data_IF_036753321988
#
_entry.id   IF_036753321988
#
_cell.length_a   1.000
_cell.length_b   1.000
_cell.length_c   1.000
_cell.angle_alpha   90.00
_cell.angle_beta   90.00
_cell.angle_gamma   90.00
#
_symmetry.space_group_name_H-M   'P 1'
#
loop_
_entity.id
_entity.type
_entity.pdbx_description
1 polymer ?
#
# COMPACT_ATOMS: atom_id res chain seq x y z
N UNK A 1 51.32 -24.80 -22.39
CA UNK A 1 49.98 -24.88 -23.31
C UNK A 1 48.78 -25.69 -21.48
N UNK A 2 47.85 -24.91 -21.61
CA UNK A 2 47.07 -23.68 -21.64
C UNK A 2 45.56 -24.08 -21.01
N UNK A 3 45.54 -23.78 -19.82
CA UNK A 3 44.54 -23.90 -18.96
C UNK A 3 43.16 -22.81 -19.55
N UNK A 4 42.28 -23.23 -20.47
CA UNK A 4 41.17 -22.38 -20.24
C UNK A 4 40.26 -22.89 -19.92
N UNK A 5 39.55 -22.66 -18.56
CA UNK A 5 38.39 -22.32 -18.16
C UNK A 5 37.39 -22.03 -19.15
N UNK A 6 36.47 -22.21 -19.62
CA UNK A 6 35.82 -21.67 -20.45
C UNK A 6 34.75 -21.07 -19.41
N UNK A 7 35.18 -19.87 -19.00
CA UNK A 7 34.39 -18.99 -18.11
C UNK A 7 33.30 -18.41 -18.87
N UNK A 8 32.29 -18.47 -18.67
CA UNK A 8 30.92 -17.98 -19.13
C UNK A 8 30.48 -17.08 -18.33
N UNK A 9 31.00 -15.93 -18.37
CA UNK A 9 30.64 -14.82 -17.03
C UNK A 9 29.96 -13.87 -17.71
N UNK A 10 28.95 -13.90 -17.69
CA UNK A 10 27.24 -13.39 -18.36
C UNK A 10 25.93 -13.90 -18.40
N UNK A 11 25.52 -15.25 -17.02
CA UNK A 11 24.42 -16.20 -16.95
C UNK A 11 24.34 -15.88 -15.55
N UNK A 12 24.82 -15.17 -14.69
CA UNK A 12 23.99 -15.37 -13.19
C UNK A 12 24.18 -13.93 -13.05
N UNK A 13 23.58 -13.01 -13.51
CA UNK A 13 23.03 -11.70 -12.86
C UNK A 13 21.38 -11.79 -13.76
N UNK A 14 20.32 -12.53 -13.15
CA UNK A 14 19.16 -12.44 -13.08
C UNK A 14 18.93 -12.73 -11.91
N UNK A 15 18.34 -12.01 -11.18
CA UNK A 15 17.26 -11.76 -10.24
C UNK A 15 17.68 -11.96 -8.69
N UNK A 16 17.94 -11.46 -7.90
CA UNK A 16 17.96 -11.62 -6.85
C UNK A 16 17.17 -9.97 -6.80
N UNK A 17 15.62 -10.29 -7.25
CA UNK A 17 14.75 -9.16 -6.71
C UNK A 17 14.25 -9.92 -5.56
N UNK A 18 14.85 -8.94 -4.45
CA UNK A 18 14.45 -9.27 -3.06
C UNK A 18 12.92 -9.71 -3.30
N UNK A 19 12.89 -10.91 -2.23
CA UNK A 19 12.06 -11.12 -1.53
C UNK A 19 11.83 -10.25 -0.66
N UNK A 20 11.45 -9.07 -0.41
CA UNK A 20 10.51 -7.89 -0.09
C UNK A 20 9.13 -8.86 0.14
N UNK A 21 9.10 -9.34 1.55
CA UNK A 21 7.84 -9.91 1.98
C UNK A 21 6.52 -9.12 1.45
N UNK A 22 5.54 -10.31 0.94
CA UNK A 22 4.25 -10.15 0.72
C UNK A 22 3.77 -9.64 2.34
N UNK A 23 3.95 -9.91 3.60
CA UNK A 23 4.28 -9.93 4.90
C UNK A 23 4.10 -8.28 5.32
N UNK A 24 4.78 -7.52 4.76
CA UNK A 24 5.26 -6.24 5.12
C UNK A 24 4.17 -5.25 4.84
N UNK A 25 3.91 -5.87 3.19
CA UNK A 25 2.58 -4.64 3.13
C UNK A 25 1.24 -5.09 3.54
N UNK A 26 0.66 -5.95 4.23
CA UNK A 26 -0.11 -6.41 4.83
C UNK A 26 -0.10 -6.16 6.28
N UNK A 27 0.95 -6.10 6.88
CA UNK A 27 0.84 -5.18 8.02
C UNK A 27 0.73 -3.98 8.22
N UNK A 28 1.46 -3.50 7.06
CA UNK A 28 0.88 -1.63 7.04
C UNK A 28 -0.31 -1.22 7.06
N UNK A 29 -1.39 -2.05 6.73
CA UNK A 29 -2.99 -1.98 6.63
C UNK A 29 -4.09 -1.73 8.04
N UNK A 30 -2.93 -3.00 8.72
CA UNK A 30 -3.60 -2.84 9.75
C UNK A 30 -3.41 -2.03 10.83
N UNK A 31 -2.28 -1.12 11.56
CA UNK A 31 -1.90 -0.07 11.52
C UNK A 31 -2.84 1.25 10.78
N UNK A 32 -2.71 1.38 9.64
CA UNK A 32 -3.44 2.33 9.29
C UNK A 32 -5.00 2.51 9.38
N UNK A 33 -5.38 1.11 9.22
CA UNK A 33 -6.90 0.76 9.77
C UNK A 33 -7.29 1.42 11.30
N UNK A 34 -6.78 0.88 12.20
CA UNK A 34 -6.47 1.84 13.43
C UNK A 34 -6.33 3.43 13.45
N UNK A 35 -5.36 3.69 12.69
CA UNK A 35 -5.36 5.25 12.34
C UNK A 35 -7.05 5.66 11.72
N UNK A 36 -7.28 5.06 10.54
CA UNK A 36 -8.27 5.15 10.59
C UNK A 36 -9.67 5.19 11.04
N UNK A 37 -9.84 4.74 12.04
CA UNK A 37 -11.10 4.52 12.72
C UNK A 37 -10.72 5.85 13.83
N UNK A 38 -9.82 6.45 14.57
CA UNK A 38 -9.47 7.51 15.58
C UNK A 38 -9.84 8.82 14.48
N UNK A 39 -9.46 8.78 13.26
CA UNK A 39 -9.67 10.00 12.70
C UNK A 39 -11.01 10.17 11.62
N UNK A 40 -11.60 9.12 11.58
CA UNK A 40 -12.72 8.93 10.45
C UNK A 40 -13.48 9.80 10.41
N UNK A 41 -14.07 10.29 11.83
CA UNK A 41 -15.01 11.27 12.04
C UNK A 41 -14.49 13.14 11.62
N UNK A 42 -13.15 13.22 11.78
CA UNK A 42 -12.64 14.40 11.18
C UNK A 42 -12.82 14.89 9.98
N UNK A 43 -12.05 12.93 9.35
CA UNK A 43 -11.49 13.23 8.36
C UNK A 43 -12.34 13.25 6.89
N UNK A 44 -13.85 12.81 7.57
CA UNK A 44 -15.04 13.05 6.78
C UNK A 44 -15.54 14.47 7.16
N UNK A 45 -15.48 14.90 8.21
CA UNK A 45 -16.01 16.18 8.51
C UNK A 45 -15.46 17.81 7.56
N UNK A 46 -14.13 17.56 7.53
CA UNK A 46 -13.04 17.78 6.46
C UNK A 46 -13.46 17.93 4.98
N UNK A 47 -13.62 16.75 4.33
CA UNK A 47 -14.06 16.05 3.04
C UNK A 47 -15.51 15.74 3.24
N UNK A 48 -16.16 16.23 3.66
CA UNK A 48 -17.58 16.29 2.95
C UNK A 48 -18.49 15.35 2.01
N UNK A 49 -17.67 15.37 0.88
CA UNK A 49 -18.07 14.06 -0.35
C UNK A 49 -17.41 12.80 -0.29
N UNK A 50 -17.27 12.67 1.02
CA UNK A 50 -16.93 11.06 1.48
C UNK A 50 -18.03 10.84 1.69
N UNK A 51 -19.20 9.58 1.52
CA UNK A 51 -19.73 9.10 1.65
C UNK A 51 -19.77 8.06 2.50
N UNK A 52 -21.03 7.48 3.82
CA UNK A 52 -20.80 6.11 4.43
C UNK A 52 -20.29 5.05 3.86
N UNK A 53 -20.79 4.96 2.68
CA UNK A 53 -20.51 3.72 2.18
C UNK A 53 -19.12 3.53 1.60
N UNK A 54 -18.33 4.80 1.14
CA UNK A 54 -17.21 4.73 1.09
C UNK A 54 -15.81 4.49 1.70
N UNK A 55 -16.06 5.12 3.21
CA UNK A 55 -15.91 5.11 4.61
C UNK A 55 -15.79 3.46 5.46
N UNK A 56 -16.68 2.77 4.87
CA UNK A 56 -17.11 1.74 5.77
C UNK A 56 -15.99 0.90 5.57
N UNK A 57 -15.48 0.31 6.26
CA UNK A 57 -14.47 -1.01 6.38
C UNK A 57 -14.85 -2.61 6.40
N UNK A 58 -14.44 -3.09 5.67
CA UNK A 58 -15.07 -4.45 5.61
C UNK A 58 -13.90 -5.29 5.94
N UNK A 59 -13.86 -6.30 7.47
CA UNK A 59 -12.85 -7.20 7.91
C UNK A 59 -11.74 -7.97 6.60
N UNK A 60 -10.88 -7.49 6.72
CA UNK A 60 -9.03 -7.18 5.69
C UNK A 60 -9.33 -7.13 4.16
N UNK A 61 -10.42 -5.73 4.44
CA UNK A 61 -10.64 -4.96 3.09
C UNK A 61 -10.25 -3.59 3.23
N UNK A 62 -9.18 -3.16 4.14
CA UNK A 62 -8.95 -1.84 4.29
C UNK A 62 -8.50 -1.29 3.09
N UNK A 63 -7.82 -2.06 2.23
CA UNK A 63 -7.29 -1.41 1.39
C UNK A 63 -8.32 -1.12 -0.18
N UNK A 64 -9.34 -2.18 0.50
CA UNK A 64 -10.79 -1.58 -0.56
C UNK A 64 -11.55 0.01 0.21
N UNK A 65 -11.16 -0.09 1.16
CA UNK A 65 -11.63 1.23 1.33
C UNK A 65 -11.09 2.36 1.13
N UNK A 66 -9.76 2.22 1.15
CA UNK A 66 -8.96 3.58 0.63
C UNK A 66 -8.99 3.25 -1.09
N UNK A 67 -9.34 2.58 -1.52
CA UNK A 67 -9.30 2.96 -3.11
C UNK A 67 -10.90 3.41 -3.15
N UNK A 68 -11.79 3.56 -2.17
CA UNK A 68 -12.91 3.93 -2.83
C UNK A 68 -13.08 5.44 -2.06
N UNK A 69 -12.49 5.88 -0.97
CA UNK A 69 -12.17 7.09 -1.13
C UNK A 69 -11.28 7.82 -1.91
N UNK A 70 -10.05 7.18 -2.52
CA UNK A 70 -9.44 7.74 -3.62
C UNK A 70 -10.40 8.07 -4.76
N UNK A 71 -10.97 7.30 -5.15
CA UNK A 71 -11.78 7.38 -6.57
C UNK A 71 -12.96 8.41 -6.25
N UNK A 72 -13.36 8.56 -4.97
CA UNK A 72 -14.37 9.78 -4.59
C UNK A 72 -13.49 11.27 -4.21
N UNK A 73 -12.54 11.32 -3.89
CA UNK A 73 -11.64 12.33 -4.19
C UNK A 73 -11.10 12.77 -5.39
N UNK A 74 -10.70 12.13 -6.12
CA UNK A 74 -10.04 11.90 -7.26
C UNK A 74 -8.67 11.85 -7.34
N UNK A 75 -8.30 11.41 -5.94
CA UNK A 75 -6.73 10.62 -5.50
C UNK A 75 -6.13 9.38 -5.82
N UNK A 76 -5.21 9.48 -5.80
CA UNK A 76 -4.49 7.71 -5.87
C UNK A 76 -4.81 7.38 -3.94
N UNK A 77 -4.97 5.97 -4.06
CA UNK A 77 -4.77 5.07 -2.70
C UNK A 77 -3.53 5.60 -1.41
N UNK A 78 -2.02 6.05 -2.31
CA UNK A 78 -1.03 5.91 -1.76
C UNK A 78 -2.00 7.88 -1.33
N UNK A 79 -1.84 8.40 -2.03
CA UNK A 79 -2.23 9.78 -0.92
C UNK A 79 -3.25 9.92 -0.10
N UNK A 80 -4.09 8.64 0.16
CA UNK A 80 -5.36 8.54 0.64
C UNK A 80 -4.33 8.12 2.09
N UNK A 81 -3.65 7.60 2.00
CA UNK A 81 -2.60 6.82 2.74
C UNK A 81 -1.82 7.55 3.60
N UNK A 82 -0.73 7.90 2.58
CA UNK A 82 -0.10 9.34 3.29
C UNK A 82 -1.07 10.59 4.18
N UNK A 83 -2.37 10.67 3.80
CA UNK A 83 -3.64 11.57 4.38
C UNK A 83 -3.33 11.01 5.70
N UNK A 84 -4.03 9.96 5.78
CA UNK A 84 -4.13 9.07 6.92
C UNK A 84 -2.85 9.20 7.82
N UNK A 85 -1.82 8.86 7.19
CA UNK A 85 -0.53 8.39 8.24
C UNK A 85 -0.16 9.56 8.99
N UNK A 86 -1.27 10.57 8.03
CA UNK A 86 -0.28 12.35 8.41
C UNK A 86 -0.99 13.13 9.35
N UNK A 87 -2.72 12.58 9.51
CA UNK A 87 -3.63 12.98 9.85
C UNK A 87 -3.34 13.49 11.64
#
# INVERSE_FOLDING_TARGET
MGKIKDFNEEDELYDEFENQSEDDFESDYDELEEKWYDIEDEYRSRYADITDGDAEVSPGEFQNTLAKIARRRGKSSIEIQNEIENW
#
